data_IF_030620341299
#
_entry.id   IF_030620341299
#
_cell.length_a   1.000
_cell.length_b   1.000
_cell.length_c   1.000
_cell.angle_alpha   90.00
_cell.angle_beta   90.00
_cell.angle_gamma   90.00
#
_symmetry.space_group_name_H-M   'P 1'
#
loop_
_entity.id
_entity.type
_entity.pdbx_description
1 polymer ?
#
# COMPACT_ATOMS: atom_id res chain seq x y z
N UNK A 1 -7.84 -18.82 -10.91
CA UNK A 1 -7.09 -18.93 -11.84
C UNK A 1 -5.64 -19.99 -11.42
N UNK A 2 -4.88 -21.08 -12.69
CA UNK A 2 -4.60 -22.12 -11.82
C UNK A 2 -2.74 -21.28 -12.11
N UNK A 3 -2.88 -20.19 -11.90
CA UNK A 3 -1.59 -19.50 -12.23
C UNK A 3 -0.88 -19.15 -10.26
N UNK A 4 -0.04 -19.52 -10.29
CA UNK A 4 0.57 -18.84 -9.07
C UNK A 4 0.50 -17.20 -8.77
N UNK A 5 1.17 -16.58 -9.87
CA UNK A 5 1.62 -15.46 -10.17
C UNK A 5 0.13 -14.78 -9.78
N UNK A 6 -1.13 -15.37 -10.17
CA UNK A 6 -2.69 -14.45 -9.72
C UNK A 6 -3.35 -14.91 -8.53
N UNK A 7 -2.36 -15.76 -7.80
CA UNK A 7 -3.02 -16.28 -6.50
C UNK A 7 -3.92 -15.68 -5.22
N UNK A 8 -3.37 -14.26 -5.18
CA UNK A 8 -3.70 -13.03 -4.61
C UNK A 8 -4.30 -12.10 -5.62
N UNK A 9 -5.62 -11.63 -5.67
CA UNK A 9 -5.69 -10.40 -6.04
C UNK A 9 -6.56 -9.71 -5.02
N UNK A 10 -6.26 -9.66 -3.33
CA UNK A 10 -7.72 -9.16 -3.00
C UNK A 10 -7.16 -7.34 -3.27
N UNK A 11 -8.31 -6.70 -2.88
CA UNK A 11 -8.58 -5.04 -2.61
C UNK A 11 -7.55 -4.57 -1.51
N UNK A 12 -7.20 -5.40 -0.27
CA UNK A 12 -6.44 -5.71 1.12
C UNK A 12 -5.22 -4.85 0.92
N UNK A 13 -4.16 -4.96 -0.70
CA UNK A 13 -3.18 -4.65 -1.10
C UNK A 13 -3.34 -3.16 -1.76
N UNK A 14 -4.56 -1.99 -1.82
CA UNK A 14 -4.69 -1.19 -2.54
C UNK A 14 -5.05 -0.12 -1.64
N UNK A 15 -4.56 0.90 -2.00
CA UNK A 15 -5.03 2.30 -1.32
C UNK A 15 -5.37 3.44 -2.92
N UNK A 16 -6.12 4.10 -2.41
CA UNK A 16 -6.43 5.43 -3.21
C UNK A 16 -6.27 6.55 -2.76
N UNK A 17 -5.39 7.19 -3.56
CA UNK A 17 -5.48 8.73 -2.91
C UNK A 17 -6.30 9.67 -3.53
N UNK A 18 -6.93 10.47 -3.35
CA UNK A 18 -7.50 11.64 -4.15
C UNK A 18 -7.74 12.80 -3.54
N UNK A 19 -8.39 14.05 -4.15
CA UNK A 19 -9.04 15.11 -3.72
C UNK A 19 -10.52 15.17 -3.08
N UNK A 20 -11.07 14.06 -3.55
CA UNK A 20 -12.45 13.48 -3.44
C UNK A 20 -12.76 12.25 -3.67
N UNK A 21 -13.59 12.07 -3.51
CA UNK A 21 -13.90 10.23 -3.93
C UNK A 21 -14.70 10.26 -5.36
N UNK A 22 -15.17 11.37 -6.12
CA UNK A 22 -15.26 11.36 -7.79
C UNK A 22 -14.72 11.90 -7.99
N UNK A 23 -13.10 12.42 -7.90
CA UNK A 23 -11.99 12.94 -8.87
C UNK A 23 -10.94 11.80 -9.33
N UNK A 24 -10.39 12.41 -10.25
CA UNK A 24 -8.91 11.45 -10.45
C UNK A 24 -7.99 11.03 -9.49
N UNK A 25 -7.50 10.01 -8.98
CA UNK A 25 -6.51 9.65 -8.17
C UNK A 25 -5.27 9.05 -8.45
N UNK A 26 -4.54 8.67 -7.65
CA UNK A 26 -3.34 7.66 -7.26
C UNK A 26 -4.02 6.25 -7.06
N UNK A 27 -4.07 5.10 -7.42
CA UNK A 27 -4.11 3.69 -7.02
C UNK A 27 -2.62 3.62 -6.68
N UNK A 28 -2.56 3.13 -5.24
CA UNK A 28 -1.15 2.39 -4.97
C UNK A 28 -1.30 0.81 -4.64
N UNK A 29 -0.73 0.04 -5.52
CA UNK A 29 -0.50 -1.46 -5.66
C UNK A 29 0.17 -1.61 -5.37
N UNK A 30 -0.30 -2.27 -3.66
CA UNK A 30 1.69 -2.70 -2.98
C UNK A 30 1.50 -4.23 -3.13
N UNK A 31 2.77 -4.44 -3.75
CA UNK A 31 2.79 -6.18 -4.14
C UNK A 31 4.45 -6.69 -3.15
N UNK A 32 4.36 -8.09 -2.67
CA UNK A 32 5.29 -8.42 -2.16
C UNK A 32 6.80 -9.60 -2.63
N UNK A 33 6.34 -9.53 -3.99
CA UNK A 33 7.22 -10.47 -5.12
C UNK A 33 6.88 -10.28 -6.23
N UNK A 34 7.79 -10.34 -6.84
CA UNK A 34 7.37 -10.69 -8.69
C UNK A 34 7.42 -11.79 -9.43
N UNK A 35 6.80 -12.90 -10.11
CA UNK A 35 5.62 -14.09 -10.21
C UNK A 35 6.59 -14.68 -11.63
N UNK A 36 6.77 -13.91 -12.40
CA UNK A 36 6.72 -14.40 -13.93
C UNK A 36 7.82 -14.58 -14.03
N UNK A 37 9.36 -14.05 -14.04
CA UNK A 37 10.35 -13.88 -14.07
C UNK A 37 11.31 -14.77 -13.66
N UNK A 38 12.14 -15.34 -14.30
CA UNK A 38 12.73 -16.40 -13.19
C UNK A 38 14.14 -15.67 -12.78
N UNK A 39 14.67 -15.05 -13.86
CA UNK A 39 16.00 -13.91 -12.86
C UNK A 39 15.86 -13.25 -11.84
N UNK A 40 14.29 -12.46 -11.85
CA UNK A 40 14.08 -11.81 -11.30
C UNK A 40 13.41 -12.79 -9.36
N UNK A 41 13.10 -13.58 -9.49
CA UNK A 41 12.72 -15.05 -8.75
C UNK A 41 13.47 -14.90 -8.00
N UNK A 42 15.19 -15.35 -8.45
CA UNK A 42 16.75 -15.77 -8.22
C UNK A 42 17.45 -14.64 -7.49
N UNK A 43 16.83 -13.16 -7.86
CA UNK A 43 17.49 -12.22 -7.16
C UNK A 43 16.67 -11.95 -6.07
N UNK A 44 15.23 -11.96 -5.88
CA UNK A 44 14.27 -11.97 -4.91
C UNK A 44 14.14 -13.09 -4.15
N UNK A 45 14.29 -14.12 -4.25
CA UNK A 45 15.03 -15.42 -3.46
C UNK A 45 16.07 -14.47 -2.25
N UNK A 46 17.07 -14.11 -2.50
CA UNK A 46 17.76 -13.05 -2.09
C UNK A 46 17.33 -12.02 -0.98
N UNK A 47 16.73 -11.07 -1.69
CA UNK A 47 15.83 -10.21 -0.68
C UNK A 47 14.13 -10.21 -0.35
N UNK A 48 13.85 -11.60 -0.48
CA UNK A 48 12.34 -11.80 -0.44
C UNK A 48 12.04 -11.80 1.09
N UNK A 49 10.94 -11.94 1.68
CA UNK A 49 10.29 -12.78 3.30
C UNK A 49 10.87 -14.17 2.64
N UNK A 50 11.49 -14.72 3.99
CA UNK A 50 12.12 -15.93 4.10
C UNK A 50 11.31 -17.27 4.98
N UNK A 51 10.23 -16.41 5.73
CA UNK A 51 9.15 -17.17 6.60
C UNK A 51 8.58 -17.29 6.05
N UNK A 52 7.51 -16.06 5.49
CA UNK A 52 6.22 -16.38 4.83
C UNK A 52 6.25 -15.62 3.32
N UNK A 53 5.30 -16.76 2.63
CA UNK A 53 5.36 -16.13 1.28
C UNK A 53 4.74 -14.75 0.74
N UNK A 54 5.45 -13.99 0.47
CA UNK A 54 4.64 -12.83 -0.17
C UNK A 54 3.59 -13.14 -1.16
N UNK A 55 2.40 -12.69 -0.45
CA UNK A 55 0.98 -13.15 -1.39
C UNK A 55 0.62 -12.70 -3.03
N UNK A 56 0.96 -11.38 -2.62
CA UNK A 56 0.34 -10.43 -3.72
C UNK A 56 2.02 -10.12 -4.50
N UNK A 57 1.46 -10.11 -6.12
CA UNK A 57 2.87 -10.35 -6.91
C UNK A 57 2.56 -8.81 -7.63
N UNK A 58 3.93 -8.14 -8.39
CA UNK A 58 3.89 -6.95 -9.14
C UNK A 58 3.04 -7.41 -10.71
N UNK A 59 3.65 -8.88 -11.25
CA UNK A 59 2.09 -8.87 -12.42
C UNK A 59 0.58 -9.12 -12.02
N UNK A 60 0.42 -9.11 -11.03
CA UNK A 60 -1.28 -9.31 -10.69
C UNK A 60 -1.51 -8.17 -10.69
N UNK A 61 -0.97 -6.98 -9.70
CA UNK A 61 -0.75 -5.49 -9.58
C UNK A 61 -1.38 -4.79 -10.79
N UNK A 62 -0.28 -5.30 -11.70
CA UNK A 62 0.24 -5.02 -12.99
C UNK A 62 -1.30 -5.26 -14.44
N UNK A 63 -1.38 -6.36 -14.21
CA UNK A 63 -3.06 -6.72 -14.57
C UNK A 63 -4.39 -6.51 -14.20
N UNK A 64 -3.97 -5.90 -12.94
CA UNK A 64 -5.45 -5.21 -12.14
C UNK A 64 -5.46 -3.97 -12.93
N UNK A 65 -4.16 -2.92 -12.87
CA UNK A 65 -4.19 -1.76 -13.54
C UNK A 65 -4.99 -1.45 -14.79
N UNK A 66 -4.42 -2.85 -15.88
CA UNK A 66 -4.94 -2.39 -17.36
C UNK A 66 -6.05 -2.72 -17.08
N UNK A 67 -6.91 -3.92 -16.28
CA UNK A 67 -8.21 -4.07 -16.49
C UNK A 67 -9.17 -3.42 -15.79
N UNK A 68 -8.71 -2.20 -15.04
CA UNK A 68 -9.31 -0.92 -14.69
C UNK A 68 -9.09 0.09 -15.45
N UNK A 69 -8.53 -0.28 -16.87
CA UNK A 69 -8.01 1.24 -17.43
C UNK A 69 -7.11 2.42 -16.86
N UNK A 70 -6.36 1.87 -15.60
CA UNK A 70 -5.80 3.03 -15.40
C UNK A 70 -4.67 2.76 -16.26
N UNK A 71 -4.44 4.31 -16.58
CA UNK A 71 -3.14 5.03 -16.96
C UNK A 71 -1.77 5.03 -16.54
N UNK A 72 -0.52 4.94 -17.42
CA UNK A 72 0.68 4.93 -16.20
C UNK A 72 0.86 6.10 -15.70
N UNK A 73 0.14 7.28 -15.40
CA UNK A 73 0.26 8.30 -14.51
C UNK A 73 -1.40 7.78 -12.96
N UNK A 74 -1.86 6.62 -13.71
CA UNK A 74 -2.56 6.58 -12.28
C UNK A 74 -2.74 5.63 -11.25
N UNK A 75 -1.63 4.78 -11.41
CA UNK A 75 -0.98 3.83 -10.63
C UNK A 75 -0.14 3.97 -10.10
N UNK A 76 0.48 3.20 -9.29
CA UNK A 76 1.79 3.02 -8.36
C UNK A 76 2.07 2.06 -8.50
N UNK A 77 3.11 1.02 -8.14
CA UNK A 77 3.29 -0.20 -7.82
C UNK A 77 4.54 -0.16 -6.37
N UNK A 78 3.85 -0.14 -5.26
CA UNK A 78 4.96 -0.57 -4.24
C UNK A 78 5.37 -1.66 -3.37
N UNK A 79 6.30 -1.72 -3.44
CA UNK A 79 7.08 -3.24 -2.83
C UNK A 79 7.02 -3.21 -1.40
N UNK A 80 6.20 -3.95 -0.81
CA UNK A 80 6.15 -4.53 0.81
C UNK A 80 7.47 -4.95 1.44
N UNK A 81 7.35 -4.15 2.67
CA UNK A 81 9.07 -4.53 3.12
C UNK A 81 8.67 -6.27 3.98
N UNK A 82 9.72 -6.50 2.94
CA UNK A 82 9.98 -8.21 3.32
C UNK A 82 10.09 -8.83 4.70
N UNK A 83 10.67 -7.96 5.64
CA UNK A 83 10.50 -8.13 7.11
C UNK A 83 9.04 -7.93 7.41
N UNK A 84 8.64 -7.05 7.72
CA UNK A 84 7.59 -7.27 7.70
C UNK A 84 6.58 -8.33 7.49
N UNK A 85 6.55 -8.65 5.90
CA UNK A 85 6.11 -9.94 5.44
C UNK A 85 6.26 -11.10 6.58
N UNK A 86 7.60 -11.27 7.47
CA UNK A 86 8.40 -12.24 7.90
C UNK A 86 7.63 -12.28 9.36
N UNK A 87 7.31 -11.21 9.36
CA UNK A 87 6.41 -11.34 11.58
C UNK A 87 5.13 -11.25 11.04
N UNK A 88 4.42 -11.67 9.59
CA UNK A 88 2.99 -12.03 9.16
C UNK A 88 2.12 -11.04 8.73
N UNK A 89 2.46 -9.62 8.52
CA UNK A 89 2.07 -8.73 7.77
C UNK A 89 1.38 -9.50 6.13
N UNK A 90 0.82 -10.32 6.09
CA UNK A 90 0.41 -10.70 4.68
C UNK A 90 -0.42 -10.11 3.65
N UNK A 91 -0.77 -9.21 4.05
CA UNK A 91 -1.62 -7.69 3.24
C UNK A 91 -0.84 -6.55 3.54
N UNK A 92 -1.51 -5.31 2.51
CA UNK A 92 -0.78 -4.31 2.95
C UNK A 92 -1.65 -3.48 3.85
N UNK A 93 -3.27 -3.72 4.00
CA UNK A 93 -4.09 -3.37 5.74
C UNK A 93 -3.61 -4.16 6.64
N UNK A 94 -2.78 -4.84 6.98
CA UNK A 94 -2.79 -5.28 8.17
C UNK A 94 -1.85 -3.98 8.46
N UNK A 95 -0.71 -3.29 8.10
CA UNK A 95 0.62 -2.48 8.62
C UNK A 95 -0.15 -1.09 7.60
N UNK A 96 -0.66 -0.24 6.91
CA UNK A 96 -1.12 0.52 6.27
C UNK A 96 -2.54 0.90 5.94
N UNK A 97 -3.20 2.26 5.66
CA UNK A 97 -4.60 2.26 5.08
C UNK A 97 -4.69 3.54 4.92
N UNK A 98 -5.30 4.00 3.81
CA UNK A 98 -5.62 4.95 2.97
C UNK A 98 -6.70 5.93 2.90
N UNK A 99 -7.61 6.83 3.04
CA UNK A 99 -8.04 7.68 2.30
C UNK A 99 -8.25 8.91 1.83
N UNK A 100 -8.43 9.09 0.82
CA UNK A 100 -8.72 10.16 0.24
C UNK A 100 -7.03 10.92 0.18
N UNK A 101 -6.82 12.04 0.82
CA UNK A 101 -5.65 12.61 1.46
C UNK A 101 -4.71 11.98 2.63
N UNK A 102 -5.17 11.04 3.05
CA UNK A 102 -4.33 10.59 4.48
C UNK A 102 -3.78 9.51 3.71
N UNK A 103 -2.60 9.19 4.48
CA UNK A 103 -2.39 7.70 4.72
C UNK A 103 -1.40 7.61 6.02
N UNK A 104 -2.26 6.42 6.43
CA UNK A 104 -2.15 6.22 7.65
C UNK A 104 -1.11 4.64 7.39
N UNK A 105 0.12 4.85 8.27
CA UNK A 105 1.13 3.76 7.83
C UNK A 105 1.92 3.59 8.98
N UNK A 106 2.69 2.20 9.47
CA UNK A 106 3.45 1.61 10.01
C UNK A 106 4.93 2.33 9.23
N UNK A 107 6.00 2.59 10.26
CA UNK A 107 7.28 2.83 9.89
C UNK A 107 7.73 1.83 8.86
N UNK A 108 7.93 0.56 9.11
CA UNK A 108 7.96 -0.93 8.50
C UNK A 108 7.38 -1.00 7.35
N UNK A 109 6.11 -0.69 6.62
CA UNK A 109 5.02 -0.86 5.71
C UNK A 109 5.99 -1.20 4.51
N UNK A 110 6.80 -0.42 3.72
CA UNK A 110 6.88 -0.58 2.66
C UNK A 110 8.96 -0.89 2.71
N UNK A 111 9.40 -1.41 1.47
CA UNK A 111 10.38 -1.52 1.44
C UNK A 111 11.62 -0.62 1.37
N UNK A 112 12.89 -0.60 1.46
CA UNK A 112 13.65 0.81 1.86
C UNK A 112 13.21 1.61 0.56
N UNK A 113 12.87 2.95 0.79
CA UNK A 113 12.83 3.90 -0.71
C UNK A 113 11.45 3.99 -1.35
N UNK A 114 10.69 3.00 -1.33
CA UNK A 114 9.46 2.70 -1.69
C UNK A 114 8.49 3.66 -0.68
N UNK A 115 8.50 3.69 0.88
CA UNK A 115 7.91 5.11 1.37
C UNK A 115 7.87 6.52 0.51
N UNK A 116 9.36 7.23 0.41
CA UNK A 116 9.68 8.09 -0.52
C UNK A 116 9.20 8.36 -1.88
N UNK A 117 9.26 7.20 -2.51
CA UNK A 117 8.51 7.18 -4.03
C UNK A 117 6.99 7.48 -3.63
N UNK A 118 6.32 6.52 -2.93
CA UNK A 118 4.56 6.74 -2.37
C UNK A 118 4.48 8.31 -1.97
N UNK A 119 4.88 8.72 -0.93
CA UNK A 119 4.60 10.18 -0.65
C UNK A 119 5.13 10.97 -1.88
N UNK A 120 6.60 11.04 -2.41
CA UNK A 120 6.81 12.24 -3.68
C UNK A 120 5.25 11.78 -4.56
N UNK A 121 4.42 10.85 -4.93
CA UNK A 121 3.92 10.95 -6.06
C UNK A 121 2.19 11.48 -5.45
N UNK A 122 1.83 11.02 -4.00
CA UNK A 122 0.92 11.62 -3.44
C UNK A 122 1.05 13.30 -3.14
N UNK A 123 2.48 13.67 -2.94
CA UNK A 123 2.55 15.01 -2.68
C UNK A 123 2.09 16.01 -4.16
N UNK A 124 3.15 15.32 -5.21
CA UNK A 124 2.78 15.79 -6.71
C UNK A 124 1.24 16.05 -7.19
N UNK A 125 0.33 14.84 -6.46
CA UNK A 125 -0.89 15.01 -6.84
C UNK A 125 -1.80 16.29 -5.64
N UNK A 126 -1.56 16.27 -4.83
CA UNK A 126 -2.68 16.07 -3.91
C UNK A 126 -1.39 17.87 -2.80
N UNK A 127 -0.19 17.86 -2.86
CA UNK A 127 -0.09 19.47 -2.73
C UNK A 127 0.40 18.76 -1.08
N UNK A 128 0.01 20.33 -0.77
CA UNK A 128 0.02 20.54 0.97
C UNK A 128 -1.29 19.76 1.77
N UNK A 129 -2.17 19.35 0.83
CA UNK A 129 -3.69 18.73 1.47
C UNK A 129 -3.32 17.28 1.47
N UNK A 130 -2.03 17.05 1.51
CA UNK A 130 -1.73 15.33 1.46
C UNK A 130 -0.88 15.25 3.09
N UNK A 131 -1.63 14.60 4.19
CA UNK A 131 -1.20 14.10 5.04
C UNK A 131 -0.54 12.90 5.08
N UNK A 132 0.24 12.65 5.76
CA UNK A 132 0.85 11.05 6.45
C UNK A 132 0.82 11.01 7.87
N UNK A 133 0.23 9.59 8.58
CA UNK A 133 0.36 9.89 9.58
C UNK A 133 1.16 8.63 9.94
N UNK A 134 2.44 8.77 10.54
CA UNK A 134 3.42 7.42 10.54
C UNK A 134 4.02 6.98 11.77
N UNK A 135 3.64 5.67 12.21
CA UNK A 135 3.66 4.94 13.26
C UNK A 135 5.12 4.34 13.50
N UNK A 136 5.98 4.53 14.32
CA UNK A 136 7.52 4.43 14.50
C UNK A 136 6.78 3.13 15.13
N UNK A 137 7.77 2.26 15.15
CA UNK A 137 8.04 0.90 15.95
C UNK A 137 8.38 1.10 17.56
N UNK A 138 8.76 2.35 17.24
CA UNK A 138 8.96 2.36 18.96
C UNK A 138 7.32 3.08 20.30
N UNK A 139 6.57 2.90 19.11
CA UNK A 139 4.87 3.10 20.08
C UNK A 139 4.63 2.14 19.82
N UNK A 140 4.86 1.28 18.49
CA UNK A 140 3.81 -0.01 18.09
C UNK A 140 5.30 -0.97 17.09
N UNK A 141 5.31 -2.00 18.16
CA UNK A 141 5.86 -2.83 17.09
C UNK A 141 5.04 -3.56 15.58
N UNK A 142 5.58 -4.11 14.88
CA UNK A 142 5.16 -4.80 13.74
C UNK A 142 4.08 -6.01 14.67
N UNK A 143 4.63 -6.40 15.23
CA UNK A 143 4.09 -8.19 16.05
C UNK A 143 2.28 -7.29 16.68
N UNK A 144 2.15 -6.12 17.43
CA UNK A 144 1.58 -5.40 18.03
C UNK A 144 0.32 -4.46 16.76
N UNK A 145 0.77 -4.52 15.68
CA UNK A 145 -0.05 -3.88 14.26
C UNK A 145 -0.69 -5.18 13.79
N UNK A 146 0.37 -6.25 14.02
CA UNK A 146 -0.60 -7.50 13.46
C UNK A 146 -1.32 -7.93 14.26
N UNK A 147 -1.17 -8.16 15.65
CA UNK A 147 -2.45 -8.51 17.00
C UNK A 147 -3.35 -8.26 16.57
N UNK A 148 -3.48 -6.74 16.84
CA UNK A 148 -4.21 -5.53 16.92
C UNK A 148 -5.19 -5.20 15.47
N UNK A 149 -4.45 -5.89 14.47
CA UNK A 149 -5.29 -5.10 13.40
C UNK A 149 -5.35 -3.25 13.19
N UNK A 150 -4.64 -2.81 13.82
CA UNK A 150 -4.77 -1.43 13.76
C UNK A 150 -4.47 -0.90 12.58
N UNK A 151 -4.42 -1.24 12.32
CA UNK A 151 -4.26 -0.36 10.21
C UNK A 151 -5.50 -1.36 9.60
N UNK A 152 -5.72 -2.17 9.93
CA UNK A 152 -6.93 -3.13 8.99
C UNK A 152 -8.17 -2.01 9.76
N UNK A 153 -8.51 -1.17 9.13
CA UNK A 153 -9.30 -0.06 9.69
C UNK A 153 -9.90 0.41 8.71
N UNK A 154 -10.81 1.57 9.19
CA UNK A 154 -11.44 2.60 7.88
C UNK A 154 -11.01 4.11 8.29
N UNK A 155 -10.45 4.65 7.85
CA UNK A 155 -10.88 6.13 7.64
C UNK A 155 -11.43 7.04 7.28
N UNK A 156 -12.75 7.68 7.99
CA UNK A 156 -13.43 8.27 7.39
C UNK A 156 -13.60 9.64 7.24
N UNK A 157 -14.00 10.12 5.88
CA UNK A 157 -13.86 11.38 5.68
C UNK A 157 -15.48 11.97 6.44
N UNK A 158 -14.88 13.41 7.40
CA UNK A 158 -16.00 13.93 8.12
C UNK A 158 -16.63 15.16 7.08
N UNK A 159 -17.20 15.63 7.05
CA UNK A 159 -17.82 16.17 6.07
C UNK A 159 -17.76 17.72 6.82
N UNK A 160 -17.86 18.84 6.37
CA UNK A 160 -17.56 20.34 6.79
C UNK A 160 -18.66 20.88 8.08
N UNK A 161 -18.74 20.34 9.02
CA UNK A 161 -19.89 20.87 9.56
C UNK A 161 -20.70 22.07 9.23
N UNK A 162 -22.27 22.25 8.47
CA UNK A 162 -22.65 23.00 8.41
C UNK A 162 -22.73 24.25 9.61
N UNK A 163 -21.67 25.85 9.30
CA UNK A 163 -21.66 26.91 10.46
C UNK A 163 -20.24 27.49 10.39
N UNK A 164 -19.19 26.26 10.62
CA UNK A 164 -17.90 26.50 10.96
C UNK A 164 -17.37 27.12 9.60
N UNK A 165 -16.94 28.56 9.10
CA UNK A 165 -16.22 28.84 7.79
C UNK A 165 -14.92 28.18 8.72
N UNK A 166 -13.66 27.51 7.56
CA UNK A 166 -12.28 27.55 8.52
C UNK A 166 -11.94 28.60 8.76
N UNK A 167 -11.48 27.98 9.91
CA UNK A 167 -10.08 29.08 10.34
C UNK A 167 -8.85 28.74 9.74
#
# INVERSE_FOLDING_TARGET
PGTPAFADEGAANFMRFCSGHGECGLEAMVYGRKGIEKAAAALEAADGPVRFPARQTLESCEAIARRHGLASTGAIFIRQNPAAIDQGVFHNDVIAVANQRVLFSHEEAFAPGEEARLLSACRGLLGDAFAHVRVPSAKVSVAEAVKSYLFNSQLLSVPPLAGRAGG
#
